data_IF_799311151121
#
_entry.id   IF_799311151121
#
_cell.length_a   1.000
_cell.length_b   1.000
_cell.length_c   1.000
_cell.angle_alpha   90.00
_cell.angle_beta   90.00
_cell.angle_gamma   90.00
#
_symmetry.space_group_name_H-M   'P 1'
#
loop_
_entity.id
_entity.type
_entity.pdbx_description
1 polymer ?
#
# COMPACT_ATOMS: atom_id res chain seq x y z
N UNK A 1 21.50 -5.55 -48.04
CA UNK A 1 21.24 -5.27 -47.30
C UNK A 1 19.59 -4.76 -47.88
N UNK A 2 18.33 -5.75 -47.16
CA UNK A 2 16.82 -5.82 -47.34
C UNK A 2 16.49 -4.21 -46.63
N UNK A 3 16.17 -3.52 -48.05
CA UNK A 3 15.54 -2.31 -47.38
C UNK A 3 14.18 -2.74 -46.50
N UNK A 4 14.01 -2.35 -45.25
CA UNK A 4 13.20 -2.35 -44.38
C UNK A 4 11.92 -1.44 -44.36
N UNK A 5 11.90 -0.74 -45.53
CA UNK A 5 11.19 0.10 -45.89
C UNK A 5 9.57 -0.33 -46.52
N UNK A 6 8.66 -0.90 -45.97
CA UNK A 6 7.46 -1.10 -46.31
C UNK A 6 6.84 -2.32 -45.68
N UNK A 7 6.65 -2.63 -44.16
CA UNK A 7 5.88 -3.91 -43.48
C UNK A 7 4.83 -3.65 -43.40
N UNK A 8 4.16 -2.60 -44.45
CA UNK A 8 2.34 -2.79 -44.44
C UNK A 8 1.77 -2.17 -43.08
N UNK A 9 2.53 -1.55 -42.32
CA UNK A 9 1.97 -0.92 -41.25
C UNK A 9 1.45 0.63 -41.35
N UNK A 10 0.30 0.87 -41.12
CA UNK A 10 -0.16 2.25 -41.26
C UNK A 10 -0.12 3.15 -40.04
N UNK A 11 -0.49 2.56 -38.82
CA UNK A 11 -0.08 2.98 -37.51
C UNK A 11 0.17 1.85 -36.43
N UNK A 12 0.85 2.35 -35.33
CA UNK A 12 1.06 1.92 -34.29
C UNK A 12 0.72 2.56 -32.95
N UNK A 13 -0.09 1.86 -31.98
CA UNK A 13 0.19 2.63 -30.82
C UNK A 13 0.18 1.54 -29.46
N UNK A 14 -0.19 2.02 -28.63
CA UNK A 14 0.41 1.48 -26.95
C UNK A 14 -1.26 1.39 -26.09
N UNK A 15 -1.45 0.78 -26.20
CA UNK A 15 -3.03 0.68 -24.94
C UNK A 15 -2.57 0.06 -23.95
N UNK A 16 -2.77 0.60 -22.58
CA UNK A 16 -2.64 0.42 -21.36
C UNK A 16 -4.31 -0.46 -21.36
N UNK A 17 -4.03 -1.76 -20.67
CA UNK A 17 -4.93 -2.78 -20.53
C UNK A 17 -5.23 -2.86 -18.91
N UNK A 18 -6.51 -2.85 -18.17
CA UNK A 18 -6.71 -2.91 -16.81
C UNK A 18 -5.85 -2.58 -15.85
N UNK A 19 -5.23 -1.43 -15.85
CA UNK A 19 -4.11 -0.73 -14.99
C UNK A 19 -4.59 -0.97 -13.39
N UNK A 20 -3.47 -1.19 -12.84
CA UNK A 20 -3.88 -1.59 -11.18
C UNK A 20 -2.98 -0.45 -10.58
N UNK A 21 -4.16 0.48 -9.71
CA UNK A 21 -3.38 1.61 -9.42
C UNK A 21 -3.12 1.81 -7.72
N UNK A 22 -2.62 2.26 -7.28
CA UNK A 22 -1.65 2.53 -5.77
C UNK A 22 -1.85 4.43 -5.83
N UNK A 23 -2.89 4.88 -4.68
CA UNK A 23 -2.45 6.39 -4.41
C UNK A 23 -1.82 6.46 -2.95
N UNK A 24 -0.57 7.22 -3.44
CA UNK A 24 0.45 7.26 -2.27
C UNK A 24 0.02 9.23 -1.55
N UNK A 25 -0.06 9.45 -0.84
CA UNK A 25 -0.48 10.23 -0.42
C UNK A 25 0.59 11.05 0.92
N UNK A 26 1.03 12.12 0.80
CA UNK A 26 2.04 12.65 2.14
C UNK A 26 0.87 13.23 3.43
N UNK A 27 0.68 12.70 4.35
CA UNK A 27 -0.05 13.73 4.81
C UNK A 27 1.31 14.84 5.65
N UNK A 28 0.01 16.34 5.84
CA UNK A 28 0.72 17.03 6.59
C UNK A 28 1.66 17.34 7.88
N UNK A 29 2.73 17.91 7.94
CA UNK A 29 3.90 17.46 8.99
C UNK A 29 2.84 17.73 10.53
N UNK A 30 1.83 19.19 10.66
CA UNK A 30 0.83 19.00 11.49
C UNK A 30 0.01 17.92 12.29
N UNK A 31 -0.37 17.00 11.10
CA UNK A 31 -1.05 16.55 11.41
C UNK A 31 -0.31 14.83 11.56
N UNK A 32 0.73 14.24 10.88
CA UNK A 32 1.28 13.77 10.67
C UNK A 32 2.05 13.66 12.36
N UNK A 33 2.84 14.51 13.10
CA UNK A 33 2.92 15.07 14.16
C UNK A 33 2.03 14.46 15.26
N UNK A 34 0.88 15.03 15.06
CA UNK A 34 -0.16 14.88 16.06
C UNK A 34 -0.02 13.36 16.37
N UNK A 35 -0.89 12.81 15.32
CA UNK A 35 -0.78 11.27 14.60
C UNK A 35 0.46 10.44 15.72
N UNK A 36 1.41 10.56 15.21
CA UNK A 36 2.79 10.12 15.85
C UNK A 36 2.80 10.06 17.46
N UNK A 37 2.62 11.17 18.01
CA UNK A 37 2.45 11.53 19.48
C UNK A 37 1.30 10.46 20.07
N UNK A 38 -0.44 10.98 19.12
CA UNK A 38 -1.52 9.28 19.65
C UNK A 38 -1.14 8.37 19.29
N UNK A 39 -0.70 7.86 18.57
CA UNK A 39 -0.34 6.69 18.55
C UNK A 39 0.14 6.01 18.93
N UNK A 40 1.51 6.46 19.31
CA UNK A 40 2.55 6.07 20.00
C UNK A 40 2.41 5.49 21.46
N UNK A 41 1.22 6.89 21.94
CA UNK A 41 0.97 6.93 23.37
C UNK A 41 -0.05 5.95 23.51
N UNK A 42 -1.33 5.52 22.17
CA UNK A 42 -1.99 4.02 22.58
C UNK A 42 -1.17 2.64 22.67
N UNK A 43 0.33 3.06 21.63
CA UNK A 43 0.88 1.68 21.32
C UNK A 43 1.32 1.31 23.01
N UNK A 44 1.50 1.81 23.98
CA UNK A 44 2.15 1.76 25.16
C UNK A 44 1.58 1.54 26.02
N UNK A 45 0.10 1.84 25.78
CA UNK A 45 -0.79 1.57 26.44
C UNK A 45 -1.67 0.20 26.38
N UNK A 46 -1.16 -0.30 25.12
CA UNK A 46 -1.83 -1.88 24.79
C UNK A 46 -0.86 -2.70 25.31
N UNK A 47 0.08 -2.03 25.89
CA UNK A 47 1.48 -2.71 25.89
C UNK A 47 2.86 -3.57 25.33
N UNK A 48 2.28 -2.41 24.25
CA UNK A 48 3.43 -2.80 23.10
C UNK A 48 4.87 -1.88 23.46
N UNK A 49 5.72 -2.88 24.27
CA UNK A 49 7.28 -2.51 24.67
C UNK A 49 8.01 -2.09 23.63
N UNK A 50 8.46 -1.18 22.85
CA UNK A 50 8.90 -0.66 21.81
C UNK A 50 10.30 -1.05 21.79
N UNK A 51 11.16 -1.14 22.70
CA UNK A 51 12.79 -1.50 23.39
C UNK A 51 12.58 -2.90 23.43
N UNK A 52 11.53 -3.56 23.81
CA UNK A 52 11.48 -5.19 24.09
C UNK A 52 10.93 -6.27 23.06
N UNK A 53 10.89 -5.82 22.28
CA UNK A 53 10.44 -6.52 21.20
C UNK A 53 11.60 -7.67 20.39
N UNK A 54 11.30 -8.91 20.77
CA UNK A 54 12.48 -9.83 19.90
C UNK A 54 12.79 -9.34 18.64
N UNK A 55 14.12 -9.51 18.25
CA UNK A 55 14.56 -9.40 16.69
C UNK A 55 13.56 -10.52 16.02
N UNK A 56 12.80 -9.92 14.90
CA UNK A 56 12.44 -11.17 14.26
C UNK A 56 11.12 -11.41 14.58
N UNK A 57 10.57 -10.67 15.33
CA UNK A 57 9.21 -10.83 15.49
C UNK A 57 8.43 -9.23 15.25
N UNK A 58 7.20 -9.61 14.74
CA UNK A 58 6.16 -8.17 14.70
C UNK A 58 5.21 -8.46 16.09
N UNK A 59 4.64 -7.42 16.21
CA UNK A 59 3.72 -7.11 17.34
C UNK A 59 2.63 -6.17 16.27
N UNK A 60 0.82 -6.83 17.01
CA UNK A 60 -0.03 -6.74 16.34
C UNK A 60 -0.82 -6.03 17.48
N UNK A 61 -1.86 -4.89 17.59
CA UNK A 61 -2.79 -4.47 18.17
C UNK A 61 -3.91 -5.48 18.04
N UNK A 62 -5.20 -5.04 18.32
CA UNK A 62 -6.72 -5.34 18.00
C UNK A 62 -6.94 -4.74 17.16
N UNK A 63 -8.39 -4.85 16.25
CA UNK A 63 -8.29 -5.09 14.85
C UNK A 63 -9.79 -3.35 14.70
N UNK A 64 -9.59 -2.53 16.30
CA UNK A 64 -10.80 -2.12 16.02
C UNK A 64 -10.33 -0.36 16.64
N UNK A 65 -8.79 -0.32 16.27
CA UNK A 65 -8.21 0.94 16.57
C UNK A 65 -8.88 2.41 15.93
N UNK A 66 -9.62 1.96 14.98
CA UNK A 66 -10.55 3.18 13.89
C UNK A 66 -11.46 4.03 14.86
N UNK A 67 -11.79 2.43 15.48
CA UNK A 67 -13.45 3.46 16.78
C UNK A 67 -12.63 3.95 18.19
N UNK A 68 -11.22 4.14 18.04
CA UNK A 68 -10.77 4.91 19.10
C UNK A 68 -10.73 6.17 18.45
N UNK A 69 -10.86 7.02 19.80
CA UNK A 69 -11.19 8.61 19.81
C UNK A 69 -10.17 9.45 19.23
N UNK A 70 -9.25 8.86 19.61
CA UNK A 70 -7.65 9.81 19.43
C UNK A 70 -7.20 9.51 17.97
N UNK A 71 -7.85 8.84 16.56
CA UNK A 71 -7.72 8.61 15.95
C UNK A 71 -8.81 9.01 14.55
N UNK A 72 -9.64 9.96 15.12
CA UNK A 72 -10.50 10.58 14.66
C UNK A 72 -10.14 11.11 13.31
N UNK A 73 -8.80 12.04 13.29
CA UNK A 73 -8.62 12.31 12.27
C UNK A 73 -7.76 11.51 10.73
N UNK A 74 -7.57 10.50 11.50
CA UNK A 74 -6.71 9.16 10.68
C UNK A 74 -7.64 9.04 9.86
N UNK A 75 -8.83 8.45 10.67
CA UNK A 75 -9.78 8.00 9.80
C UNK A 75 -10.97 9.27 8.90
N UNK A 76 -10.96 9.99 9.45
CA UNK A 76 -11.17 10.91 8.39
C UNK A 76 -10.56 11.60 7.14
N UNK A 77 -8.93 11.20 7.63
CA UNK A 77 -8.12 11.54 6.14
C UNK A 77 -8.57 10.22 5.11
N UNK A 78 -8.54 8.82 5.85
CA UNK A 78 -8.83 7.37 5.07
C UNK A 78 -10.40 7.70 4.66
N UNK A 79 -10.90 8.10 5.32
CA UNK A 79 -12.42 8.44 4.20
C UNK A 79 -12.83 9.24 3.38
N UNK A 80 -12.18 10.83 3.07
CA UNK A 80 -11.71 11.53 2.52
C UNK A 80 -10.84 11.10 1.58
N UNK A 81 -10.10 10.40 1.36
CA UNK A 81 -9.16 10.01 0.39
C UNK A 81 -9.91 8.76 -0.26
N UNK A 82 -10.61 7.64 0.42
CA UNK A 82 -11.55 7.01 -0.16
C UNK A 82 -12.97 7.49 -1.26
N UNK A 83 -13.01 8.59 -0.62
CA UNK A 83 -14.18 9.21 -1.37
C UNK A 83 -13.40 9.50 -2.45
N UNK A 84 -12.78 10.18 -2.57
CA UNK A 84 -11.50 11.10 -3.61
C UNK A 84 -12.01 9.80 -4.99
N UNK A 85 -10.54 8.63 -4.70
CA UNK A 85 -10.78 7.28 -5.80
C UNK A 85 -12.03 6.70 -5.88
N UNK A 86 -13.04 6.91 -4.83
CA UNK A 86 -14.03 6.05 -5.77
C UNK A 86 -15.03 6.98 -6.70
N UNK A 87 -14.60 8.65 -6.38
CA UNK A 87 -14.76 9.50 -7.30
C UNK A 87 -14.04 9.62 -8.78
N UNK A 88 -12.83 9.27 -8.33
CA UNK A 88 -11.50 9.17 -9.54
C UNK A 88 -12.29 7.77 -10.28
N UNK A 89 -12.43 6.51 -9.90
CA UNK A 89 -13.00 5.49 -10.60
C UNK A 89 -14.49 5.49 -11.05
N UNK A 90 -15.36 6.43 -11.05
CA UNK A 90 -16.82 6.51 -11.15
C UNK A 90 -17.56 5.96 -10.58
N UNK A 91 -17.24 5.16 -9.41
CA UNK A 91 -17.77 4.25 -8.40
C UNK A 91 -19.27 4.97 -7.70
N UNK A 92 -20.05 3.94 -7.90
CA UNK A 92 -21.37 4.55 -7.22
C UNK A 92 -21.10 4.00 -5.93
N UNK A 93 -21.21 4.25 -4.56
CA UNK A 93 -21.63 4.08 -3.14
C UNK A 93 -23.04 4.60 -2.43
N UNK A 94 -23.86 3.73 -1.76
CA UNK A 94 -24.74 4.55 -0.71
C UNK A 94 -23.72 4.93 0.79
N UNK A 95 -23.04 3.74 1.06
CA UNK A 95 -22.28 3.96 2.27
C UNK A 95 -20.89 3.23 1.94
N UNK A 96 -19.84 3.71 2.63
CA UNK A 96 -18.15 2.81 2.92
C UNK A 96 -18.34 2.91 4.27
N UNK A 97 -17.69 1.73 5.27
CA UNK A 97 -16.64 1.51 6.18
C UNK A 97 -15.39 1.02 6.00
N UNK A 98 -14.76 1.53 7.17
CA UNK A 98 -13.54 0.78 7.91
C UNK A 98 -14.14 -0.48 8.38
N UNK A 99 -13.45 -1.95 8.26
CA UNK A 99 -14.14 -3.22 8.78
C UNK A 99 -12.61 -3.76 9.69
N UNK A 100 -11.99 -3.52 9.64
CA UNK A 100 -10.68 -3.35 10.34
C UNK A 100 -9.70 -1.93 10.11
N UNK A 101 -8.74 -2.42 11.56
CA UNK A 101 -8.10 -1.20 11.46
C UNK A 101 -6.94 -1.28 12.68
N UNK A 102 -5.51 -2.21 12.58
CA UNK A 102 -5.06 -2.37 13.53
C UNK A 102 -3.54 -1.41 13.25
N UNK A 103 -2.72 -1.55 14.13
CA UNK A 103 -1.08 -1.12 14.44
C UNK A 103 -0.49 -2.06 13.84
N UNK A 104 0.71 -2.37 13.66
CA UNK A 104 1.46 -3.11 13.12
C UNK A 104 3.18 -2.59 13.83
N UNK A 105 3.94 -2.98 14.57
CA UNK A 105 5.11 -2.76 14.95
C UNK A 105 6.38 -3.98 14.20
N UNK A 106 7.04 -3.54 13.56
CA UNK A 106 8.25 -4.98 13.09
C UNK A 106 9.35 -4.42 13.58
N UNK A 107 10.28 -5.21 14.11
CA UNK A 107 11.28 -5.06 14.81
C UNK A 107 12.40 -5.74 13.28
N UNK A 108 13.53 -5.80 13.36
CA UNK A 108 14.60 -5.87 12.61
C UNK A 108 14.58 -7.03 12.30
N UNK A 109 14.68 -7.73 10.92
CA UNK A 109 14.25 -8.85 10.43
C UNK A 109 13.35 -9.53 10.30
N UNK A 110 12.16 -8.99 10.96
CA UNK A 110 10.83 -8.89 10.97
C UNK A 110 10.09 -9.04 9.29
N UNK A 111 9.58 -9.81 8.97
CA UNK A 111 8.96 -9.86 7.51
C UNK A 111 7.46 -10.15 7.61
N UNK A 112 6.17 -9.43 6.88
CA UNK A 112 4.91 -9.52 6.61
C UNK A 112 5.03 -10.86 4.54
N UNK A 113 4.79 -12.10 4.91
CA UNK A 113 4.76 -12.20 3.46
C UNK A 113 3.58 -11.52 2.77
N UNK A 114 3.81 -12.27 1.60
CA UNK A 114 2.86 -11.58 0.41
C UNK A 114 1.26 -12.28 1.03
N UNK A 115 0.32 -11.82 1.08
CA UNK A 115 -0.58 -11.80 1.57
C UNK A 115 -1.72 -10.49 0.34
N UNK A 116 -3.26 -10.72 0.59
CA UNK A 116 -4.10 -10.33 0.37
C UNK A 116 -4.87 -9.50 1.79
N UNK A 117 -6.10 -9.09 0.93
CA UNK A 117 -7.04 -8.95 2.64
C UNK A 117 -8.96 -9.11 1.95
N UNK A 118 -9.18 -9.69 2.29
CA UNK A 118 -9.99 -10.98 1.85
C UNK A 118 -11.39 -10.20 1.90
N UNK A 119 -12.89 -10.22 1.40
CA UNK A 119 -13.87 -9.19 1.57
C UNK A 119 -14.02 -7.23 1.83
N UNK A 120 -12.99 -6.99 1.22
CA UNK A 120 -12.66 -5.57 1.30
C UNK A 120 -12.41 -5.06 -0.15
N UNK A 121 -12.85 -3.93 -0.43
CA UNK A 121 -12.34 -3.50 -1.49
C UNK A 121 -11.10 -2.60 -2.04
N UNK A 122 -11.11 -1.35 -0.87
CA UNK A 122 -9.84 -0.82 -0.79
C UNK A 122 -8.92 -1.55 0.76
N UNK A 123 -7.70 -1.25 0.68
CA UNK A 123 -6.91 -1.33 1.52
C UNK A 123 -5.90 -0.09 1.88
N UNK A 124 -5.46 0.37 3.12
CA UNK A 124 -4.71 1.19 3.59
C UNK A 124 -3.58 0.81 4.28
N UNK A 125 -2.37 1.54 4.20
CA UNK A 125 -1.73 1.63 5.27
C UNK A 125 -0.81 2.69 5.35
N UNK A 126 -0.91 3.07 6.61
CA UNK A 126 -0.27 4.60 7.19
C UNK A 126 0.85 4.48 7.84
N UNK A 127 2.13 5.14 7.59
CA UNK A 127 3.42 4.77 7.77
C UNK A 127 3.83 6.10 9.02
N UNK A 128 3.96 5.61 10.41
CA UNK A 128 4.10 6.43 11.87
C UNK A 128 5.44 6.64 11.73
N UNK A 129 6.30 5.61 11.83
CA UNK A 129 7.43 5.87 11.84
C UNK A 129 8.49 4.70 10.66
N UNK A 130 8.97 5.00 10.31
CA UNK A 130 9.88 4.07 9.32
C UNK A 130 11.82 4.05 9.78
N UNK A 131 12.15 3.18 9.62
CA UNK A 131 13.24 2.85 10.10
C UNK A 131 14.49 2.97 8.59
N UNK A 132 15.56 3.44 9.01
CA UNK A 132 16.44 3.29 7.74
C UNK A 132 16.73 1.88 7.29
N UNK A 133 16.08 1.47 5.76
CA UNK A 133 16.55 0.34 4.94
C UNK A 133 14.85 -0.30 5.55
N UNK A 134 13.88 0.09 6.05
CA UNK A 134 12.19 0.19 6.63
C UNK A 134 11.68 0.49 5.93
N UNK A 135 11.73 1.32 4.91
CA UNK A 135 10.89 2.52 4.09
C UNK A 135 10.30 1.74 2.60
N UNK A 136 10.19 0.64 2.58
CA UNK A 136 9.47 0.22 1.46
C UNK A 136 8.40 -1.17 1.99
N UNK A 137 6.96 -1.01 0.77
CA UNK A 137 6.62 -1.94 0.79
C UNK A 137 6.59 -2.37 -0.82
N UNK A 138 6.32 -3.55 -1.07
CA UNK A 138 6.46 -4.55 -2.12
C UNK A 138 4.79 -4.82 -2.36
N UNK A 139 4.45 -4.15 -4.25
CA UNK A 139 3.27 -5.03 -4.41
C UNK A 139 3.87 -6.56 -5.22
N UNK A 140 3.01 -6.95 -5.82
CA UNK A 140 2.79 -8.22 -6.67
C UNK A 140 2.20 -8.28 -7.98
N UNK A 141 2.57 -8.59 -9.14
CA UNK A 141 1.58 -8.40 -10.23
C UNK A 141 0.22 -9.40 -10.00
N UNK A 142 -1.07 -8.67 -9.99
CA UNK A 142 -2.18 -9.59 -9.75
C UNK A 142 -2.38 -10.43 -10.93
N UNK A 143 -1.61 -10.75 -11.71
CA UNK A 143 -1.98 -11.36 -13.11
C UNK A 143 -1.22 -13.04 -13.10
N UNK A 144 -2.15 -13.58 -12.40
CA UNK A 144 -1.18 -14.84 -11.89
C UNK A 144 -0.49 -15.89 -13.34
N UNK A 145 -1.24 -15.61 -14.71
CA UNK A 145 -1.24 -16.19 -15.88
C UNK A 145 0.31 -15.10 -16.26
N UNK A 146 0.74 -14.17 -15.60
CA UNK A 146 1.51 -13.18 -16.53
C UNK A 146 3.46 -13.95 -16.08
N UNK A 147 3.20 -14.55 -15.50
CA UNK A 147 4.62 -15.68 -14.69
C UNK A 147 4.87 -16.95 -14.94
N UNK A 148 3.93 -17.02 -16.12
CA UNK A 148 3.66 -18.74 -16.94
C UNK A 148 5.33 -18.62 -17.46
N UNK A 149 5.60 -17.91 -18.29
CA UNK A 149 6.70 -17.86 -19.70
C UNK A 149 6.89 -16.73 -19.25
N UNK A 150 7.99 -16.39 -18.61
CA UNK A 150 9.03 -15.03 -18.88
C UNK A 150 10.41 -15.02 -19.54
N UNK A 151 10.07 -13.85 -20.75
CA UNK A 151 11.36 -14.13 -21.17
C UNK A 151 12.52 -13.28 -20.38
N UNK A 152 13.69 -13.18 -20.95
CA UNK A 152 14.47 -12.23 -20.49
C UNK A 152 14.45 -10.93 -20.37
N UNK A 153 14.37 -10.19 -19.08
CA UNK A 153 14.01 -8.40 -19.13
C UNK A 153 15.33 -8.12 -18.86
N UNK A 154 15.68 -7.01 -20.13
CA UNK A 154 16.64 -6.50 -20.20
C UNK A 154 17.09 -5.04 -19.50
N UNK A 155 15.99 -4.65 -19.40
CA UNK A 155 15.31 -3.38 -18.37
C UNK A 155 14.08 -3.60 -18.03
N UNK A 156 13.88 -3.12 -16.88
CA UNK A 156 12.09 -3.08 -15.72
C UNK A 156 11.45 -1.79 -16.29
N UNK A 157 10.06 -2.05 -16.89
CA UNK A 157 9.57 -0.83 -17.16
C UNK A 157 8.17 -0.89 -16.23
N UNK A 158 6.94 -0.21 -15.92
CA UNK A 158 5.85 -0.22 -15.43
C UNK A 158 5.20 -1.68 -16.10
N UNK A 159 5.43 -1.49 -17.30
CA UNK A 159 4.16 -2.82 -17.85
C UNK A 159 5.18 -3.98 -17.78
N UNK A 160 6.58 -4.08 -17.64
CA UNK A 160 7.33 -5.39 -17.47
C UNK A 160 7.46 -6.08 -16.07
N UNK A 161 7.25 -5.42 -14.87
CA UNK A 161 7.24 -5.56 -14.08
C UNK A 161 6.72 -6.37 -13.03
N UNK A 162 6.90 -7.12 -12.56
CA UNK A 162 6.25 -8.62 -11.40
C UNK A 162 5.95 -7.81 -10.28
N UNK A 163 7.23 -7.11 -9.52
CA UNK A 163 6.69 -6.41 -8.42
C UNK A 163 7.20 -5.25 -8.61
N UNK A 164 6.44 -4.11 -7.58
CA UNK A 164 6.87 -2.99 -7.62
C UNK A 164 7.22 -2.50 -6.08
N UNK A 165 8.38 -2.03 -5.75
CA UNK A 165 9.06 -1.42 -5.06
C UNK A 165 8.55 0.15 -4.49
N UNK A 166 7.46 -0.16 -3.56
CA UNK A 166 7.25 1.82 -3.40
C UNK A 166 8.07 2.16 -2.31
N UNK A 167 9.08 3.17 -1.94
CA UNK A 167 9.20 3.73 -1.07
C UNK A 167 8.30 4.54 -0.12
N UNK A 168 8.54 5.00 1.06
CA UNK A 168 7.42 5.77 2.07
C UNK A 168 8.62 5.71 3.26
N UNK A 169 8.01 6.99 3.38
CA UNK A 169 8.35 7.76 4.73
C UNK A 169 7.20 7.66 6.13
N UNK A 170 7.81 8.62 6.97
CA UNK A 170 6.64 9.10 8.49
C UNK A 170 6.03 9.72 7.47
N UNK A 171 4.56 9.70 7.73
CA UNK A 171 3.25 10.53 7.48
C UNK A 171 2.63 9.69 6.11
N UNK A 172 3.21 8.71 5.38
CA UNK A 172 2.98 8.27 4.33
C UNK A 172 1.72 7.29 4.48
N UNK A 173 0.86 7.80 3.80
CA UNK A 173 -0.72 7.12 3.26
C UNK A 173 -0.54 6.07 2.23
N UNK A 174 -0.84 5.39 2.28
CA UNK A 174 -0.95 4.57 0.99
C UNK A 174 -2.42 3.87 0.51
N UNK A 175 -2.79 3.58 -0.53
CA UNK A 175 -4.55 3.15 -0.73
C UNK A 175 -4.43 1.96 -1.86
N UNK A 176 -4.89 1.12 -1.78
CA UNK A 176 -4.57 0.33 -3.08
C UNK A 176 -5.83 -1.00 -2.85
N UNK A 177 -6.23 -1.60 -4.01
CA UNK A 177 -7.26 -2.40 -4.03
C UNK A 177 -6.73 -3.92 -3.16
N UNK A 178 -7.96 -4.17 -2.76
CA UNK A 178 -7.28 -5.40 -1.57
C UNK A 178 -6.73 -6.32 -1.72
N UNK A 179 -7.70 -6.68 -3.24
CA UNK A 179 -6.83 -7.81 -4.11
C UNK A 179 -5.39 -7.44 -4.26
N UNK A 180 -4.87 -6.76 -4.05
CA UNK A 180 -3.34 -6.61 -4.62
C UNK A 180 -2.53 -6.95 -3.78
N UNK A 181 -1.64 -8.01 -3.98
CA UNK A 181 -0.95 -9.10 -2.90
C UNK A 181 0.56 -7.81 -2.41
N UNK A 182 0.39 -7.80 -1.61
CA UNK A 182 1.86 -6.91 -0.74
C UNK A 182 2.10 -7.45 -0.17
N UNK A 183 3.97 -7.39 0.35
CA UNK A 183 4.95 -8.13 1.50
C UNK A 183 5.70 -6.82 2.21
N UNK A 184 5.97 -6.59 3.18
CA UNK A 184 6.68 -5.76 4.06
C UNK A 184 8.09 -6.59 4.54
#
# INVERSE_FOLDING_TARGET
MVDESDRGIEASDVIPMFPTLLWKILLKPALRDALDTTILAMLHGEGCDLPGLEPGRGWQSDQSLHEREGLHELVACVNHVTSGILRFLRIGYDAFQITGCWATVLTKGAVHKPHTHPNNFLSSVYYVRTQRGADTINFHDPRPQAMVIRPPVMELTAENTDQVVVRVANGTLLMFPSYLEHSV
#
